data_IF_354439439462
#
_entry.id   IF_354439439462
#
_cell.length_a   1.000
_cell.length_b   1.000
_cell.length_c   1.000
_cell.angle_alpha   90.00
_cell.angle_beta   90.00
_cell.angle_gamma   90.00
#
_symmetry.space_group_name_H-M   'P 1'
#
loop_
_entity.id
_entity.type
_entity.pdbx_description
1 polymer ?
#
# COMPACT_ATOMS: atom_id res chain seq x y z
N UNK A 1 -3.02 -15.29 -9.25
CA UNK A 1 -1.79 -15.66 -9.07
C UNK A 1 -1.13 -15.05 -7.95
N UNK A 2 -0.39 -16.29 -6.93
CA UNK A 2 0.35 -15.64 -5.71
C UNK A 2 0.82 -14.91 -5.68
N UNK A 3 1.03 -13.70 -4.68
CA UNK A 3 1.44 -12.80 -4.31
C UNK A 3 3.29 -13.01 -4.83
N UNK A 4 3.86 -13.12 -5.74
CA UNK A 4 5.17 -12.76 -5.78
C UNK A 4 6.41 -12.44 -4.85
N UNK A 5 6.76 -12.93 -4.16
CA UNK A 5 7.90 -12.52 -3.06
C UNK A 5 6.90 -12.32 -1.49
N UNK A 6 7.28 -11.48 -0.64
CA UNK A 6 6.71 -11.04 0.58
C UNK A 6 5.81 -9.67 0.56
N UNK A 7 4.51 -10.27 0.74
CA UNK A 7 3.44 -8.83 0.65
C UNK A 7 4.24 -7.94 1.55
N UNK A 8 4.97 -7.77 2.26
CA UNK A 8 5.44 -6.65 3.43
C UNK A 8 5.99 -5.89 2.03
N UNK A 9 7.25 -6.71 1.54
CA UNK A 9 8.05 -6.12 0.64
C UNK A 9 7.07 -5.19 -0.51
N UNK A 10 6.48 -5.84 -0.89
CA UNK A 10 4.94 -5.06 -1.73
C UNK A 10 4.90 -3.99 -1.21
N UNK A 11 4.43 -3.85 -0.30
CA UNK A 11 4.01 -2.81 0.34
C UNK A 11 4.86 -1.88 0.85
N UNK A 12 6.48 -1.99 1.05
CA UNK A 12 7.64 -1.19 0.73
C UNK A 12 7.72 -1.08 -0.07
N UNK A 13 7.93 -0.97 -1.44
CA UNK A 13 7.91 -0.71 -2.49
C UNK A 13 6.91 0.41 -3.10
N UNK A 14 5.84 -0.15 -3.17
CA UNK A 14 5.11 1.10 -3.19
C UNK A 14 4.70 2.23 -2.51
N UNK A 15 5.23 2.45 -0.83
CA UNK A 15 5.76 3.49 -0.33
C UNK A 15 7.17 4.21 -1.17
N UNK A 16 7.99 3.18 -1.20
CA UNK A 16 9.15 3.93 -1.93
C UNK A 16 8.82 4.24 -3.45
N UNK A 17 7.69 3.77 -4.06
CA UNK A 17 7.21 4.62 -5.44
C UNK A 17 8.19 3.61 -6.49
N UNK A 18 8.33 2.40 -6.42
CA UNK A 18 9.12 1.51 -7.04
C UNK A 18 7.81 1.00 -7.80
N UNK A 19 6.81 0.58 -7.48
CA UNK A 19 5.67 -0.17 -8.04
C UNK A 19 4.51 0.72 -7.43
N UNK A 20 3.31 1.12 -8.38
CA UNK A 20 2.05 0.96 -8.07
C UNK A 20 1.04 0.44 -8.71
N UNK A 21 -0.57 0.82 -7.78
CA UNK A 21 -1.02 -0.43 -8.13
C UNK A 21 -2.54 0.08 -9.22
N UNK A 22 -2.81 -0.51 -10.10
CA UNK A 22 -3.97 0.10 -11.18
C UNK A 22 -4.88 -0.95 -11.34
N UNK A 23 -6.28 -0.49 -11.59
CA UNK A 23 -7.19 -1.43 -12.20
C UNK A 23 -7.12 -2.66 -12.81
N UNK A 24 -6.37 -2.51 -13.95
CA UNK A 24 -5.86 -3.88 -14.43
C UNK A 24 -4.42 -4.43 -13.73
N UNK A 25 -3.68 -4.26 -13.24
CA UNK A 25 -2.96 -4.88 -12.79
C UNK A 25 -3.25 -5.90 -11.27
N UNK A 26 -4.55 -5.02 -10.38
CA UNK A 26 -5.28 -6.01 -9.54
C UNK A 26 -6.26 -7.34 -9.98
N UNK A 27 -6.30 -7.08 -11.49
CA UNK A 27 -6.62 -8.32 -11.87
C UNK A 27 -6.26 -9.64 -11.85
N UNK A 28 -4.77 -9.94 -11.39
CA UNK A 28 -3.99 -11.16 -11.55
C UNK A 28 -4.41 -11.84 -10.07
N UNK A 29 -4.87 -10.96 -9.14
CA UNK A 29 -4.82 -11.25 -7.98
C UNK A 29 -6.24 -11.90 -7.27
N UNK A 30 -6.25 -12.66 -6.17
CA UNK A 30 -7.56 -13.63 -5.76
C UNK A 30 -8.16 -12.16 -4.95
N UNK A 31 -9.39 -12.47 -3.99
CA UNK A 31 -9.81 -11.91 -3.07
C UNK A 31 -9.11 -12.44 -1.68
N UNK A 32 -8.45 -13.26 -1.64
CA UNK A 32 -6.98 -13.37 -0.48
C UNK A 32 -6.32 -12.81 -0.44
N UNK A 33 -5.94 -12.54 -2.05
CA UNK A 33 -4.43 -11.91 -1.86
C UNK A 33 -4.74 -10.59 -2.10
N UNK A 34 -5.40 -9.97 -2.55
CA UNK A 34 -6.00 -8.56 -2.27
C UNK A 34 -6.58 -7.71 -0.32
N UNK A 35 -7.27 -8.78 0.27
CA UNK A 35 -7.31 -8.75 1.30
C UNK A 35 -5.79 -8.72 2.26
N UNK A 36 -4.76 -9.67 1.85
CA UNK A 36 -3.50 -9.59 2.03
C UNK A 36 -2.50 -8.43 1.76
N UNK A 37 -2.49 -7.98 0.74
CA UNK A 37 -1.98 -6.71 0.58
C UNK A 37 -2.41 -5.84 1.17
N UNK A 38 -3.72 -5.66 1.26
CA UNK A 38 -4.50 -4.15 2.31
C UNK A 38 -4.10 -4.56 3.67
N UNK A 39 -3.95 -5.52 4.19
CA UNK A 39 -3.56 -5.84 5.71
C UNK A 39 -1.97 -5.17 6.23
N UNK A 40 -1.05 -5.83 4.72
CA UNK A 40 0.44 -5.40 4.84
C UNK A 40 0.53 -4.37 4.88
N UNK A 41 -0.03 -3.24 3.61
CA UNK A 41 -0.50 -1.44 3.40
C UNK A 41 -0.80 -1.29 4.69
N UNK A 42 -1.25 -1.71 5.43
CA UNK A 42 -1.57 -0.74 6.62
C UNK A 42 -0.77 -1.38 7.79
N UNK A 43 0.37 -2.24 7.87
CA UNK A 43 1.27 -2.67 8.31
C UNK A 43 2.13 -1.19 7.99
N UNK A 44 2.68 -1.52 6.83
CA UNK A 44 3.75 -0.48 6.84
C UNK A 44 3.30 1.09 6.91
N UNK A 45 1.55 1.15 6.81
CA UNK A 45 1.41 2.47 7.07
C UNK A 45 1.65 2.96 8.70
N UNK A 46 1.42 2.21 9.14
CA UNK A 46 1.17 1.95 11.06
C UNK A 46 2.59 2.21 11.22
N UNK A 47 3.82 1.39 10.56
CA UNK A 47 5.16 1.07 11.12
C UNK A 47 5.81 2.81 10.59
N UNK A 48 5.31 3.50 9.37
CA UNK A 48 5.81 4.84 9.18
C UNK A 48 5.13 5.58 9.63
N UNK A 49 3.90 5.74 10.32
CA UNK A 49 3.32 6.70 11.13
C UNK A 49 4.14 6.76 12.87
N UNK A 50 4.42 5.37 13.08
CA UNK A 50 5.00 5.64 14.37
C UNK A 50 6.84 5.97 14.26
N UNK A 51 7.22 6.24 13.13
CA UNK A 51 8.54 6.47 12.54
C UNK A 51 8.66 8.12 13.25
N UNK A 52 9.77 8.45 14.51
CA UNK A 52 9.67 9.40 14.82
C UNK A 52 10.68 10.54 14.36
N UNK A 53 10.21 11.77 13.81
CA UNK A 53 11.34 12.15 13.00
C UNK A 53 11.35 13.78 13.61
N UNK A 54 12.34 14.24 14.04
CA UNK A 54 12.43 15.62 13.95
C UNK A 54 11.83 16.73 12.96
N UNK A 55 11.21 17.76 14.26
CA UNK A 55 10.58 18.87 13.16
C UNK A 55 11.54 19.56 12.46
N UNK A 56 12.88 19.74 12.72
CA UNK A 56 13.62 20.71 12.02
C UNK A 56 14.15 20.08 10.48
N UNK A 57 13.59 18.38 10.68
CA UNK A 57 13.96 17.89 9.33
C UNK A 57 13.01 17.54 8.47
N UNK A 58 12.34 18.98 7.95
CA UNK A 58 11.32 19.44 6.48
C UNK A 58 11.45 18.38 5.56
N UNK A 59 12.89 17.98 4.80
CA UNK A 59 12.89 17.04 4.22
C UNK A 59 12.28 15.45 4.12
N UNK A 60 12.74 15.27 5.76
CA UNK A 60 12.38 13.71 6.07
C UNK A 60 10.48 13.96 6.35
N UNK A 61 10.33 14.27 6.90
CA UNK A 61 8.89 15.04 7.36
C UNK A 61 8.23 14.92 5.65
N UNK A 62 8.58 15.94 4.55
CA UNK A 62 7.88 15.15 3.09
C UNK A 62 8.19 13.84 2.64
N UNK A 63 9.40 13.45 3.06
CA UNK A 63 9.45 12.12 2.62
C UNK A 63 8.34 11.11 3.03
N UNK A 64 8.31 11.12 4.68
CA UNK A 64 7.81 10.26 5.03
C UNK A 64 5.56 10.54 4.53
N UNK A 65 5.66 11.95 4.56
CA UNK A 65 4.22 11.95 4.36
C UNK A 65 3.83 11.64 2.37
N UNK A 66 4.92 11.47 2.01
CA UNK A 66 5.18 11.37 0.27
C UNK A 66 4.50 9.65 0.23
N UNK A 67 5.60 9.17 1.13
CA UNK A 67 5.17 7.43 1.74
C UNK A 67 3.91 7.20 1.83
N UNK A 68 3.43 7.54 2.78
CA UNK A 68 1.98 7.94 3.11
C UNK A 68 0.85 7.92 2.24
N UNK A 69 0.99 8.74 1.38
CA UNK A 69 0.06 9.31 0.47
C UNK A 69 0.36 8.30 -0.83
N UNK A 70 1.43 7.38 -0.96
CA UNK A 70 1.34 6.38 -2.00
C UNK A 70 0.34 5.26 -1.42
N UNK A 71 0.79 5.08 0.07
CA UNK A 71 0.22 3.89 0.70
C UNK A 71 -1.46 3.82 0.74
N UNK A 72 -1.85 5.31 0.85
CA UNK A 72 -2.92 5.39 0.78
C UNK A 72 -3.94 5.38 -0.56
N UNK A 73 -3.34 5.54 -1.53
CA UNK A 73 -4.04 5.88 -3.08
C UNK A 73 -4.12 4.29 -3.36
N UNK A 74 -2.78 3.35 -2.97
CA UNK A 74 -2.91 1.79 -3.24
C UNK A 74 -4.15 1.39 -2.73
N UNK A 75 -4.22 2.06 -1.30
CA UNK A 75 -5.09 0.83 -0.75
C UNK A 75 -6.73 1.50 -1.40
N UNK A 76 -6.93 2.44 -1.46
CA UNK A 76 -8.06 3.08 -2.16
C UNK A 76 -8.19 2.68 -3.54
N UNK A 77 -7.10 2.20 -4.66
CA UNK A 77 -7.53 1.35 -5.79
C UNK A 77 -7.79 0.10 -5.15
N UNK A 78 -7.39 -0.68 -4.27
CA UNK A 78 -8.00 -1.75 -4.03
C UNK A 78 -9.49 -1.92 -3.53
N UNK A 79 -9.35 -0.63 -2.91
CA UNK A 79 -11.22 -1.01 -2.52
C UNK A 79 -12.31 -0.31 -3.28
N UNK A 80 -11.85 0.14 -4.08
CA UNK A 80 -12.46 0.61 -5.35
C UNK A 80 -12.71 -0.15 -6.36
N UNK A 81 -11.48 -1.35 -6.82
CA UNK A 81 -12.10 -2.17 -7.48
C UNK A 81 -12.68 -3.55 -6.93
N UNK A 82 -12.26 -3.58 -5.57
CA UNK A 82 -13.15 -4.56 -4.56
C UNK A 82 -14.86 -4.47 -4.96
N UNK A 83 -15.08 -2.85 -4.47
CA UNK A 83 -16.78 -2.64 -4.39
C UNK A 83 -17.08 -3.01 -6.01
N UNK A 84 -16.31 -2.29 -7.17
CA UNK A 84 -16.94 -2.36 -8.44
C UNK A 84 -17.57 -4.03 -8.48
N UNK A 85 -16.57 -4.62 -8.05
CA UNK A 85 -16.45 -6.55 -8.76
C UNK A 85 -17.47 -6.93 -7.58
N UNK A 86 -18.04 -6.62 -6.11
CA UNK A 86 -18.39 -7.04 -4.99
C UNK A 86 -17.93 -8.32 -4.68
N UNK A 87 -16.31 -7.93 -4.43
CA UNK A 87 -15.28 -9.07 -3.78
C UNK A 87 -15.47 -8.35 -2.47
N UNK A 88 -15.77 -9.54 -1.56
CA UNK A 88 -15.91 -9.20 0.14
C UNK A 88 -14.47 -9.13 0.89
N UNK A 89 -13.99 -8.13 1.20
CA UNK A 89 -12.58 -7.67 2.00
C UNK A 89 -12.87 -6.51 2.77
#
# INVERSE_FOLDING_TARGET
MAISGSPKKLAQDIAGGFTSLSQSGLKQYTPADLKTILTHLAIVTRDLRAEQIPLEDVPAIKAKNMKLSRLNQAAMVIRAYCKKRRIPI
#
